data_IF_709740356367
#
_entry.id   IF_709740356367
#
_cell.length_a   1.000
_cell.length_b   1.000
_cell.length_c   1.000
_cell.angle_alpha   90.00
_cell.angle_beta   90.00
_cell.angle_gamma   90.00
#
_symmetry.space_group_name_H-M   'P 1'
#
loop_
_entity.id
_entity.type
_entity.pdbx_description
1 polymer ?
#
# COMPACT_ATOMS: atom_id res chain seq x y z
N UNK A 1 -61.98 15.68 27.46
CA UNK A 1 -60.44 16.34 27.51
C UNK A 1 -59.66 15.97 27.76
N UNK A 2 -59.95 15.18 28.53
CA UNK A 2 -59.30 14.23 30.03
C UNK A 2 -57.89 13.29 29.21
N UNK A 3 -58.63 12.56 28.36
CA UNK A 3 -58.22 10.90 27.87
C UNK A 3 -56.93 11.49 26.49
N UNK A 4 -57.08 12.92 26.08
CA UNK A 4 -55.69 13.53 25.11
C UNK A 4 -54.59 14.20 25.50
N UNK A 5 -54.73 14.54 26.77
CA UNK A 5 -54.08 14.81 27.90
C UNK A 5 -52.97 13.91 28.23
N UNK A 6 -53.52 12.53 28.57
CA UNK A 6 -53.13 11.26 29.36
C UNK A 6 -52.20 10.60 27.86
N UNK A 7 -52.72 10.73 26.70
CA UNK A 7 -51.69 10.19 25.87
C UNK A 7 -50.79 11.12 25.31
N UNK A 8 -50.88 12.16 25.75
CA UNK A 8 -49.77 13.33 25.10
C UNK A 8 -48.67 12.79 25.92
N UNK A 9 -48.72 12.58 27.15
CA UNK A 9 -47.86 12.36 28.48
C UNK A 9 -47.21 11.52 28.11
N UNK A 10 -48.03 10.15 27.90
CA UNK A 10 -47.68 8.86 27.69
C UNK A 10 -46.50 8.61 26.70
N UNK A 11 -46.94 9.70 25.24
CA UNK A 11 -46.29 9.46 24.20
C UNK A 11 -44.48 9.98 24.16
N UNK A 12 -44.62 11.57 25.17
CA UNK A 12 -43.13 11.93 25.50
C UNK A 12 -42.85 10.77 26.74
N UNK A 13 -42.97 10.37 27.49
CA UNK A 13 -42.54 9.57 28.59
C UNK A 13 -42.03 8.37 27.82
N UNK A 14 -43.04 7.69 26.38
CA UNK A 14 -41.82 6.87 25.91
C UNK A 14 -40.71 7.26 25.05
N UNK A 15 -41.14 8.65 24.31
CA UNK A 15 -40.21 9.27 23.82
C UNK A 15 -38.45 9.51 24.60
N UNK A 16 -38.16 9.80 25.98
CA UNK A 16 -37.40 9.79 26.54
C UNK A 16 -37.07 8.67 26.97
N UNK A 17 -37.32 7.42 27.00
CA UNK A 17 -37.13 5.99 27.15
C UNK A 17 -35.52 5.40 26.16
N UNK A 18 -35.89 5.96 25.11
CA UNK A 18 -35.38 6.00 23.82
C UNK A 18 -33.75 6.62 23.52
N UNK A 19 -33.54 6.91 24.51
CA UNK A 19 -32.10 7.50 24.82
C UNK A 19 -31.15 6.29 24.84
N UNK A 20 -30.54 5.64 24.09
CA UNK A 20 -29.54 4.65 23.93
C UNK A 20 -28.28 5.63 24.41
N UNK A 21 -27.88 4.93 25.38
CA UNK A 21 -25.91 5.43 25.46
C UNK A 21 -25.35 4.98 24.53
N UNK A 22 -24.74 6.41 24.07
CA UNK A 22 -24.05 5.81 22.40
C UNK A 22 -22.82 5.75 23.55
N UNK A 23 -22.24 4.47 24.11
CA UNK A 23 -20.89 4.03 24.90
C UNK A 23 -19.60 4.49 23.19
N UNK A 24 -19.47 5.11 23.91
CA UNK A 24 -17.63 5.57 23.01
C UNK A 24 -17.28 4.23 23.13
N UNK A 25 -16.66 3.13 22.58
CA UNK A 25 -15.74 2.02 23.10
C UNK A 25 -14.33 3.00 23.28
N UNK A 26 -13.67 2.28 24.12
CA UNK A 26 -12.46 2.85 24.29
C UNK A 26 -11.56 2.29 23.20
N UNK A 27 -10.71 3.41 22.59
CA UNK A 27 -9.83 2.80 21.67
C UNK A 27 -8.28 2.06 22.23
N UNK A 28 -7.89 1.36 22.14
CA UNK A 28 -7.01 1.19 22.83
C UNK A 28 -5.53 1.00 21.63
N UNK A 29 -4.88 2.13 22.08
CA UNK A 29 -3.67 2.12 20.66
C UNK A 29 -2.76 1.37 21.28
N UNK A 30 -2.12 0.37 20.12
CA UNK A 30 -0.98 -0.60 20.15
C UNK A 30 0.09 -0.68 19.16
N UNK A 31 1.10 0.37 20.08
CA UNK A 31 2.28 0.46 19.29
C UNK A 31 3.32 -0.69 19.07
N UNK A 32 3.87 -0.80 17.68
CA UNK A 32 4.28 -1.95 17.39
C UNK A 32 5.77 -1.35 16.63
N UNK A 33 7.19 -2.13 16.90
CA UNK A 33 8.22 -1.27 16.68
C UNK A 33 9.22 -2.75 16.08
N UNK A 34 10.51 -2.18 16.63
CA UNK A 34 11.61 -3.05 16.22
C UNK A 34 11.65 -3.90 17.52
N UNK A 35 11.14 -3.43 18.87
CA UNK A 35 10.97 -4.60 19.80
C UNK A 35 9.82 -5.95 19.77
N UNK A 36 9.16 -5.33 18.76
CA UNK A 36 8.15 -6.26 18.20
C UNK A 36 8.19 -7.09 17.04
N UNK A 37 9.53 -7.20 16.44
CA UNK A 37 10.01 -7.67 15.54
C UNK A 37 10.10 -7.41 14.09
N UNK A 38 9.74 -5.46 13.87
CA UNK A 38 9.79 -4.93 12.91
C UNK A 38 11.50 -4.38 12.46
N UNK A 39 11.52 -4.52 11.42
CA UNK A 39 13.23 -4.56 10.86
C UNK A 39 13.51 -3.47 10.70
N UNK A 40 12.78 -2.37 11.08
CA UNK A 40 13.45 -0.59 11.58
C UNK A 40 12.11 -0.19 11.86
N UNK A 41 12.60 1.11 12.37
CA UNK A 41 11.29 1.86 13.06
C UNK A 41 10.84 3.25 11.68
N UNK A 42 12.01 3.16 10.77
CA UNK A 42 12.14 4.46 9.56
C UNK A 42 11.00 3.00 8.45
N UNK A 43 9.76 3.84 8.96
CA UNK A 43 8.61 2.87 7.82
C UNK A 43 8.52 4.06 6.67
N UNK A 44 8.42 3.09 5.71
CA UNK A 44 7.87 4.16 3.94
C UNK A 44 6.51 3.79 3.76
N UNK A 45 5.74 2.30 3.64
CA UNK A 45 4.64 2.50 3.53
C UNK A 45 3.99 1.12 3.94
N UNK A 46 3.00 1.31 4.35
CA UNK A 46 1.75 0.11 4.95
C UNK A 46 0.93 0.00 4.38
N UNK A 47 0.06 -1.15 3.99
CA UNK A 47 -0.54 -1.17 3.05
C UNK A 47 -1.88 -2.88 4.03
N UNK A 48 -2.55 -3.24 3.62
CA UNK A 48 -3.08 -4.91 3.69
C UNK A 48 -3.72 -5.35 2.52
N UNK A 49 -3.22 -6.41 2.21
CA UNK A 49 -3.61 -7.15 1.52
C UNK A 49 -4.76 -8.15 0.90
N UNK A 50 -5.08 -8.93 0.15
CA UNK A 50 -6.17 -9.12 0.36
C UNK A 50 -6.68 -10.52 1.35
N UNK A 51 -5.81 -11.10 1.69
CA UNK A 51 -5.54 -12.30 2.71
C UNK A 51 -5.69 -11.51 4.30
N UNK A 52 -5.71 -10.13 4.48
CA UNK A 52 -5.91 -9.38 5.77
C UNK A 52 -4.37 -9.29 6.29
N UNK A 53 -3.13 -9.79 5.29
CA UNK A 53 -1.92 -9.74 6.12
C UNK A 53 -1.57 -7.88 5.84
N UNK A 54 -1.37 -7.32 7.01
CA UNK A 54 -0.03 -5.99 6.94
C UNK A 54 1.43 -6.24 6.47
N UNK A 55 1.45 -5.59 5.59
CA UNK A 55 2.79 -4.98 4.58
C UNK A 55 3.46 -3.77 5.36
N UNK A 56 4.47 -3.68 5.50
CA UNK A 56 5.11 -2.76 5.72
C UNK A 56 6.42 -2.78 5.27
N UNK A 57 6.36 -1.60 4.65
CA UNK A 57 7.53 -1.31 3.66
C UNK A 57 8.95 -0.06 4.64
N UNK A 58 9.97 -0.84 4.89
CA UNK A 58 11.32 -0.10 5.94
C UNK A 58 12.03 0.20 5.22
N UNK A 59 13.64 1.29 5.80
CA UNK A 59 14.77 1.40 5.07
C UNK A 59 15.35 -0.10 5.28
N UNK A 60 15.22 -0.87 6.07
CA UNK A 60 16.14 -2.66 6.35
C UNK A 60 14.65 -3.96 5.63
N UNK A 61 14.40 -3.76 4.93
CA UNK A 61 13.12 -4.70 4.09
C UNK A 61 11.85 -4.69 4.31
N UNK A 62 11.50 -5.67 3.63
CA UNK A 62 9.60 -6.03 3.82
C UNK A 62 9.56 -6.80 4.86
N UNK A 63 8.40 -6.35 5.84
CA UNK A 63 7.85 -7.07 6.28
C UNK A 63 6.76 -6.97 6.42
N UNK A 64 5.75 -8.51 6.69
CA UNK A 64 4.34 -8.43 6.87
C UNK A 64 3.59 -9.20 8.37
N UNK A 65 3.10 -8.50 8.86
CA UNK A 65 2.50 -9.00 10.27
C UNK A 65 1.06 -9.62 9.98
N UNK A 66 1.15 -10.78 10.33
CA UNK A 66 0.19 -11.76 10.60
C UNK A 66 -0.70 -11.37 11.88
N UNK A 67 -1.02 -10.23 12.60
CA UNK A 67 -2.03 -9.75 13.62
C UNK A 67 -1.05 -10.78 14.91
N UNK A 68 -0.03 -11.07 14.77
CA UNK A 68 0.23 -11.73 16.36
C UNK A 68 2.03 -11.34 16.10
N UNK A 69 2.72 -11.43 14.77
CA UNK A 69 4.58 -11.16 14.93
C UNK A 69 4.69 -10.81 13.29
N UNK A 70 6.02 -9.75 13.83
CA UNK A 70 6.34 -9.81 11.81
C UNK A 70 7.07 -10.86 11.13
N UNK A 71 7.17 -10.91 9.97
CA UNK A 71 8.29 -11.96 9.05
C UNK A 71 8.23 -10.78 8.32
N UNK A 72 10.33 -11.08 8.52
CA UNK A 72 11.21 -9.97 7.62
C UNK A 72 11.15 -10.94 6.36
N UNK A 73 11.55 -10.23 5.10
CA UNK A 73 11.52 -10.78 3.67
C UNK A 73 12.83 -9.53 2.92
N UNK A 74 14.09 -10.31 2.90
CA UNK A 74 14.88 -9.53 2.04
C UNK A 74 16.40 -9.83 2.62
N UNK A 75 16.47 -10.44 3.57
CA UNK A 75 18.18 -10.31 4.84
C UNK A 75 18.67 -11.80 4.18
N UNK A 76 17.34 -12.44 4.17
CA UNK A 76 18.74 -14.45 4.25
C UNK A 76 18.48 -14.94 3.26
N UNK A 77 17.17 -15.01 2.14
CA UNK A 77 16.92 -15.88 1.19
C UNK A 77 16.77 -15.05 -0.14
N UNK A 78 17.95 -15.54 -0.83
CA UNK A 78 18.15 -14.97 -2.46
C UNK A 78 18.63 -13.84 -2.39
N UNK A 79 19.74 -13.06 -2.89
CA UNK A 79 20.19 -12.21 -3.78
C UNK A 79 19.12 -10.83 -3.75
N UNK A 80 18.73 -10.47 -3.14
CA UNK A 80 18.20 -8.92 -3.11
C UNK A 80 19.10 -8.12 -2.01
N UNK A 81 20.36 -7.85 -2.69
CA UNK A 81 20.91 -6.45 -1.80
C UNK A 81 19.77 -5.35 -1.41
N UNK A 82 18.95 -5.62 -1.25
CA UNK A 82 17.39 -4.48 -1.31
C UNK A 82 17.01 -4.57 -0.20
N UNK A 83 17.19 -3.61 0.44
CA UNK A 83 16.71 -3.05 1.76
C UNK A 83 15.99 -2.50 1.94
N UNK A 84 16.19 -1.02 0.92
CA UNK A 84 15.07 -0.05 1.13
C UNK A 84 14.03 -0.20 0.18
N UNK A 85 13.00 -0.15 1.04
CA UNK A 85 11.57 -0.62 0.15
C UNK A 85 10.41 0.87 0.01
N UNK A 86 10.81 1.63 -0.41
CA UNK A 86 10.00 2.84 -1.23
C UNK A 86 8.14 3.10 -1.09
N UNK A 87 7.69 2.06 -1.90
CA UNK A 87 6.92 1.80 -1.75
C UNK A 87 5.78 0.51 -2.32
N UNK A 88 4.66 0.16 -1.78
CA UNK A 88 3.88 -0.97 -1.71
C UNK A 88 2.44 -1.07 -2.47
N UNK A 89 1.87 -1.91 -2.99
CA UNK A 89 0.68 -1.69 -4.02
C UNK A 89 0.40 -3.40 -3.49
N UNK A 90 -0.83 -3.34 -2.66
CA UNK A 90 -1.94 -4.81 -2.59
C UNK A 90 -2.57 -4.25 -4.37
N UNK A 91 -1.98 -5.22 -5.15
CA UNK A 91 -3.15 -5.57 -6.39
C UNK A 91 -4.12 -6.02 -6.48
N UNK A 92 -5.13 -5.03 -6.97
CA UNK A 92 -6.51 -5.70 -6.94
C UNK A 92 -7.11 -6.17 -7.38
N UNK A 93 -6.08 -7.08 -9.00
CA UNK A 93 -6.94 -7.92 -9.65
C UNK A 93 -6.54 -9.21 -9.31
N UNK A 94 -5.41 -9.21 -8.58
CA UNK A 94 -4.98 -11.00 -7.96
C UNK A 94 -4.36 -10.60 -6.47
N UNK A 95 -4.16 -11.63 -5.96
CA UNK A 95 -3.27 -11.15 -4.40
C UNK A 95 -1.86 -11.31 -4.58
N UNK A 96 -1.34 -10.81 -5.58
CA UNK A 96 0.17 -9.77 -5.39
C UNK A 96 0.20 -9.12 -4.79
N UNK A 97 0.98 -8.48 -4.28
CA UNK A 97 1.82 -7.43 -3.55
C UNK A 97 3.18 -6.67 -4.60
N UNK A 98 2.73 -5.55 -4.85
CA UNK A 98 4.12 -5.08 -6.08
C UNK A 98 5.03 -4.13 -4.97
N UNK A 99 6.17 -4.11 -5.37
CA UNK A 99 7.22 -3.97 -4.06
C UNK A 99 8.21 -2.98 -5.10
N UNK A 100 7.91 -1.55 -4.97
CA UNK A 100 8.55 -0.89 -5.16
C UNK A 100 10.48 -0.86 -4.33
N UNK A 101 11.56 -0.45 -5.17
CA UNK A 101 13.08 -0.69 -4.39
C UNK A 101 13.91 0.58 -5.37
N UNK A 102 14.87 0.75 -4.55
CA UNK A 102 16.21 1.79 -5.47
C UNK A 102 16.73 0.73 -6.17
N UNK A 103 16.10 -0.85 -6.30
CA UNK A 103 16.72 -1.28 -7.45
C UNK A 103 15.61 -1.92 -8.43
N UNK A 104 14.70 -1.62 -8.47
CA UNK A 104 13.57 -1.84 -9.39
C UNK A 104 12.10 -2.04 -8.94
N UNK A 105 11.61 -2.64 -9.62
CA UNK A 105 10.24 -3.00 -9.14
C UNK A 105 10.11 -4.69 -9.20
N UNK A 106 9.63 -5.45 -7.63
CA UNK A 106 8.95 -6.62 -7.21
C UNK A 106 8.24 -6.90 -7.13
N UNK A 107 7.38 -8.33 -7.02
CA UNK A 107 6.61 -8.69 -6.54
C UNK A 107 6.66 -9.98 -5.61
N UNK A 108 5.77 -9.72 -3.84
CA UNK A 108 5.52 -11.23 -3.61
C UNK A 108 4.67 -12.08 -3.88
N UNK A 109 5.84 -13.40 -4.32
CA UNK A 109 4.77 -14.67 -4.62
C UNK A 109 4.48 -15.67 -3.65
N UNK A 110 3.62 -15.52 -3.30
CA UNK A 110 2.26 -16.40 -2.46
C UNK A 110 3.35 -17.60 -2.25
N UNK A 111 3.49 -18.76 -3.67
CA UNK A 111 3.54 -19.83 -3.74
C UNK A 111 4.75 -19.99 -3.55
N UNK A 112 5.63 -19.47 -3.61
CA UNK A 112 6.98 -19.26 -3.42
C UNK A 112 7.66 -18.68 -1.82
N UNK A 113 6.87 -17.80 -1.65
CA UNK A 113 7.02 -17.12 -0.32
C UNK A 113 8.08 -16.09 -0.71
N UNK A 114 8.68 -15.78 -1.63
CA UNK A 114 9.87 -14.92 -1.87
C UNK A 114 9.22 -13.52 -2.64
N UNK A 115 10.33 -12.41 -2.64
CA UNK A 115 10.20 -11.57 -3.72
C UNK A 115 10.62 -11.90 -4.85
N UNK A 116 10.00 -11.81 -6.12
CA UNK A 116 10.17 -11.91 -7.47
C UNK A 116 10.69 -10.64 -7.94
N UNK A 117 12.29 -10.14 -8.86
CA UNK A 117 11.96 -9.35 -9.69
C UNK A 117 10.76 -9.29 -10.83
N UNK A 118 10.37 -8.03 -11.54
CA UNK A 118 9.53 -8.31 -12.29
C UNK A 118 10.11 -7.47 -13.51
N UNK A 119 10.35 -7.85 -14.47
CA UNK A 119 10.87 -7.97 -15.91
C UNK A 119 10.22 -6.30 -16.25
N UNK A 120 10.26 -5.12 -16.26
CA UNK A 120 9.96 -3.97 -16.33
C UNK A 120 10.83 -3.36 -17.94
N UNK A 121 9.66 -2.91 -19.04
CA UNK A 121 10.26 -2.70 -20.14
C UNK A 121 11.22 -1.24 -19.80
N UNK A 122 11.59 -1.02 -18.71
CA UNK A 122 12.45 0.12 -18.23
C UNK A 122 13.61 -0.42 -18.11
N UNK A 123 14.26 -1.64 -18.19
CA UNK A 123 15.90 -2.36 -17.93
C UNK A 123 17.20 -1.20 -18.47
N UNK A 124 16.66 0.07 -19.41
CA UNK A 124 17.89 0.73 -19.40
C UNK A 124 17.65 1.99 -18.66
N UNK A 125 16.56 2.35 -17.53
CA UNK A 125 16.69 3.44 -16.55
C UNK A 125 17.38 2.99 -14.85
N UNK A 126 17.57 3.96 -14.62
CA UNK A 126 17.84 3.54 -12.75
C UNK A 126 16.81 3.07 -12.47
N UNK A 127 17.01 1.96 -11.24
CA UNK A 127 15.89 1.59 -10.78
C UNK A 127 15.18 1.66 -10.19
N UNK A 128 15.51 2.77 -9.83
CA UNK A 128 14.82 3.80 -8.44
C UNK A 128 13.13 4.35 -8.33
N UNK A 129 12.50 3.06 -7.75
CA UNK A 129 10.76 3.24 -8.00
C UNK A 129 10.43 4.14 -6.23
N UNK A 130 9.76 5.39 -7.00
CA UNK A 130 9.59 6.33 -5.78
C UNK A 130 8.17 5.88 -5.05
N UNK A 131 7.31 5.36 -5.97
CA UNK A 131 5.47 5.67 -5.36
C UNK A 131 5.48 4.26 -6.57
N UNK A 132 4.32 3.70 -5.83
CA UNK A 132 3.44 2.18 -7.41
C UNK A 132 1.92 3.14 -6.43
N UNK A 133 0.88 3.04 -7.54
CA UNK A 133 -0.73 3.23 -7.21
C UNK A 133 -0.83 2.31 -8.11
N UNK A 134 -2.58 1.84 -8.15
CA UNK A 134 -3.14 1.36 -8.71
C UNK A 134 -3.98 2.02 -9.73
N UNK A 135 -4.11 1.54 -11.39
CA UNK A 135 -4.78 1.99 -12.01
C UNK A 135 -6.37 1.75 -12.40
N UNK A 136 -6.56 2.38 -13.05
CA UNK A 136 -8.36 1.82 -13.23
C UNK A 136 -8.64 0.67 -14.42
N UNK A 137 -7.37 0.55 -15.20
CA UNK A 137 -7.69 -0.47 -16.03
C UNK A 137 -6.59 -1.77 -15.78
N UNK A 138 -6.68 -1.89 -14.54
CA UNK A 138 -5.99 -3.43 -14.00
C UNK A 138 -4.02 -2.71 -14.31
N UNK A 139 -3.77 -1.87 -14.62
CA UNK A 139 -2.66 -1.53 -14.58
C UNK A 139 -1.90 -0.92 -13.59
N UNK A 140 -1.01 -0.29 -13.12
CA UNK A 140 0.09 0.17 -12.34
C UNK A 140 0.15 1.56 -12.73
N UNK A 141 0.18 2.64 -11.70
CA UNK A 141 1.48 3.57 -12.33
C UNK A 141 2.39 3.83 -11.18
N UNK A 142 3.67 3.93 -11.62
CA UNK A 142 4.72 3.85 -11.18
C UNK A 142 5.40 5.39 -11.48
N UNK A 143 6.31 5.69 -9.88
CA UNK A 143 6.77 6.92 -9.76
C UNK A 143 8.07 6.12 -9.73
N UNK A 144 9.13 7.00 -10.74
CA UNK A 144 10.67 6.43 -11.07
C UNK A 144 11.49 8.44 -11.01
N UNK A 145 12.55 7.90 -10.05
CA UNK A 145 13.00 8.84 -9.52
C UNK A 145 14.09 10.17 -11.02
N UNK A 146 14.47 9.25 -12.13
CA UNK A 146 14.75 10.11 -13.06
C UNK A 146 13.61 10.05 -14.45
N UNK A 147 12.89 8.56 -14.30
CA UNK A 147 12.19 8.61 -15.28
C UNK A 147 10.37 9.33 -15.12
N UNK A 148 9.98 9.90 -14.17
CA UNK A 148 9.27 10.38 -14.12
C UNK A 148 7.68 9.81 -14.12
N UNK A 149 6.83 9.61 -14.61
CA UNK A 149 5.26 8.84 -14.45
C UNK A 149 5.46 7.43 -15.45
N UNK A 150 4.89 6.62 -15.04
CA UNK A 150 5.10 5.37 -16.23
C UNK A 150 3.33 4.62 -15.53
N UNK A 151 3.28 4.84 -17.29
CA UNK A 151 1.91 3.78 -16.45
C UNK A 151 2.01 2.45 -17.30
N UNK A 152 1.86 1.65 -16.47
CA UNK A 152 2.06 -0.19 -17.03
C UNK A 152 1.12 -0.75 -16.81
N UNK A 153 0.78 -1.52 -18.11
CA UNK A 153 -0.35 -2.67 -17.99
C UNK A 153 -0.20 -3.70 -18.84
N UNK A 154 -0.52 -4.41 -18.89
CA UNK A 154 -0.82 -6.12 -19.53
C UNK A 154 -0.45 -5.88 -20.82
N UNK A 155 -1.06 -4.52 -21.84
CA UNK A 155 -1.12 -4.58 -22.97
C UNK A 155 -0.82 -3.11 -23.50
N UNK A 156 -0.09 -2.46 -22.26
CA UNK A 156 0.55 -0.88 -22.79
C UNK A 156 1.19 -0.35 -21.86
N UNK A 157 2.63 -0.13 -21.94
CA UNK A 157 3.70 0.68 -21.25
C UNK A 157 4.37 2.09 -21.74
N UNK A 158 3.21 3.27 -21.05
CA UNK A 158 3.68 4.20 -21.26
C UNK A 158 4.03 5.31 -20.18
N UNK A 159 5.27 6.00 -20.87
CA UNK A 159 6.03 6.25 -19.78
C UNK A 159 5.78 7.99 -20.02
N UNK A 160 5.17 8.80 -19.48
CA UNK A 160 5.07 10.38 -18.84
C UNK A 160 6.45 10.82 -18.24
N UNK A 161 7.27 11.91 -18.97
CA UNK A 161 8.05 12.69 -18.81
C UNK A 161 8.13 14.24 -18.80
N UNK A 162 8.45 15.06 -18.21
CA UNK A 162 8.09 16.67 -18.92
C UNK A 162 8.77 16.68 -20.21
N UNK A 163 9.54 15.75 -20.68
CA UNK A 163 9.80 16.05 -22.01
C UNK A 163 8.33 15.25 -22.97
N UNK A 164 8.03 14.51 -22.95
CA UNK A 164 7.04 14.05 -23.90
C UNK A 164 5.79 14.32 -23.75
N UNK A 165 5.41 14.92 -22.23
CA UNK A 165 4.12 15.78 -22.02
C UNK A 165 4.11 17.25 -22.53
N UNK A 166 5.17 17.99 -22.73
CA UNK A 166 5.44 19.23 -22.99
C UNK A 166 6.39 19.26 -24.23
N UNK A 167 6.65 18.17 -25.06
CA UNK A 167 7.30 18.31 -26.40
C UNK A 167 8.98 18.77 -26.31
N UNK A 168 9.23 18.72 -25.05
CA UNK A 168 10.57 19.24 -25.11
C UNK A 168 11.41 17.84 -25.43
N UNK A 169 12.62 18.71 -26.01
CA UNK A 169 13.77 17.36 -26.25
C UNK A 169 14.83 16.95 -24.93
N UNK A 170 14.64 16.08 -24.58
CA UNK A 170 15.47 16.08 -23.28
C UNK A 170 16.72 15.18 -23.09
N UNK A 171 17.95 15.45 -22.55
CA UNK A 171 19.02 14.26 -23.09
C UNK A 171 18.92 13.07 -23.11
N UNK A 172 17.73 12.00 -22.91
CA UNK A 172 17.35 10.84 -23.02
C UNK A 172 16.79 10.12 -24.42
N UNK A 173 16.98 11.28 -25.49
CA UNK A 173 16.68 10.38 -26.57
C UNK A 173 17.58 9.71 -27.11
N UNK A 174 18.13 8.23 -26.60
CA UNK A 174 19.10 7.52 -27.25
C UNK A 174 17.74 7.27 -28.86
N UNK A 175 18.75 7.29 -29.96
CA UNK A 175 18.22 6.87 -30.78
C UNK A 175 18.37 5.34 -30.90
#
# INVERSE_FOLDING_TARGET
MKNISFIITLFFIVSLSSFEKISAQPYTIKRLGMEDGLSSNYTQKIIQDQKGYIWVATSSGLNRFDGQKFILYGQDNHKTEQNWINSLLADPTNDNVWVGTDQGLFYFDYPTGSMMPHATPLSHLDKNITGLTAATDSGIWITHYTAGVIHWSAQDTTCYTPQTVLGLKGPFQTA
#
